data_IF_192552782135
#
_entry.id   IF_192552782135
#
_cell.length_a   1.000
_cell.length_b   1.000
_cell.length_c   1.000
_cell.angle_alpha   90.00
_cell.angle_beta   90.00
_cell.angle_gamma   90.00
#
_symmetry.space_group_name_H-M   'P 1'
#
loop_
_entity.id
_entity.type
_entity.pdbx_description
1 polymer ?
#
# COMPACT_ATOMS: atom_id res chain seq x y z
N UNK A 1 11.71 -7.09 -11.35
CA UNK A 1 10.42 -7.65 -12.02
C UNK A 1 10.13 -6.37 -12.50
N UNK A 2 8.66 -5.83 -13.33
CA UNK A 2 8.29 -4.45 -13.88
C UNK A 2 7.11 -3.95 -12.76
N UNK A 3 6.97 -3.15 -12.08
CA UNK A 3 6.32 -3.05 -10.98
C UNK A 3 5.69 -1.33 -11.30
N UNK A 4 4.62 -2.05 -11.05
CA UNK A 4 3.59 -0.11 -10.93
C UNK A 4 3.91 0.20 -9.61
N UNK A 5 3.75 1.47 -9.41
CA UNK A 5 3.28 2.15 -7.75
C UNK A 5 2.31 3.21 -7.89
N UNK A 6 1.48 2.58 -7.34
CA UNK A 6 0.42 4.17 -6.86
C UNK A 6 0.51 4.91 -6.11
N UNK A 7 0.41 5.74 -6.11
CA UNK A 7 0.30 6.35 -4.25
C UNK A 7 2.13 6.96 -4.20
N UNK A 8 2.85 6.85 -5.29
CA UNK A 8 4.45 7.22 -5.33
C UNK A 8 4.40 8.36 -4.78
N UNK A 9 4.17 9.66 -4.71
CA UNK A 9 4.00 10.99 -4.90
C UNK A 9 3.71 11.37 -3.01
N UNK A 10 3.18 10.22 -2.20
CA UNK A 10 2.89 10.13 -0.86
C UNK A 10 4.41 9.80 0.11
N UNK A 11 4.03 10.00 1.27
CA UNK A 11 5.51 9.70 2.08
C UNK A 11 6.24 8.72 2.33
N UNK A 12 4.98 7.21 2.18
CA UNK A 12 5.31 5.99 2.07
C UNK A 12 5.88 5.50 1.27
N UNK A 13 4.91 6.70 -0.64
CA UNK A 13 5.29 6.03 -1.63
C UNK A 13 6.61 6.08 -2.31
N UNK A 14 7.42 7.41 -2.39
CA UNK A 14 8.65 7.66 -2.62
C UNK A 14 9.74 6.87 -2.11
N UNK A 15 9.44 6.15 -0.87
CA UNK A 15 10.61 5.17 -0.26
C UNK A 15 10.16 3.98 -0.97
N UNK A 16 8.72 3.65 -1.02
CA UNK A 16 8.49 2.09 -2.15
C UNK A 16 9.00 2.46 -3.28
N UNK A 17 9.37 3.35 -4.08
CA UNK A 17 10.07 3.82 -5.23
C UNK A 17 11.37 3.66 -5.32
N UNK A 18 12.01 4.02 -4.34
CA UNK A 18 13.04 4.25 -4.01
C UNK A 18 14.18 2.46 -3.35
N UNK A 19 13.10 1.94 -2.79
CA UNK A 19 13.63 0.92 -2.34
C UNK A 19 13.63 -0.45 -3.94
N UNK A 20 11.91 0.07 -3.97
CA UNK A 20 11.94 -0.82 -5.38
C UNK A 20 13.32 -0.43 -6.23
N UNK A 21 13.60 0.77 -6.76
CA UNK A 21 14.74 0.60 -7.53
C UNK A 21 16.11 0.08 -7.37
N UNK A 22 16.40 0.17 -5.62
CA UNK A 22 17.44 -0.64 -5.13
C UNK A 22 17.64 -1.97 -5.40
N UNK A 23 16.25 -3.07 -5.21
CA UNK A 23 16.31 -4.05 -5.85
C UNK A 23 16.11 -4.44 -7.20
N UNK A 24 16.73 -2.83 -7.78
CA UNK A 24 16.99 -3.84 -9.17
C UNK A 24 14.89 -4.14 -10.19
N UNK A 25 14.61 -3.32 -9.50
CA UNK A 25 13.03 -3.21 -10.34
C UNK A 25 13.31 -2.18 -11.33
N UNK A 26 12.22 -2.63 -12.47
CA UNK A 26 11.96 -1.55 -13.28
C UNK A 26 10.52 -1.14 -12.77
N UNK A 27 10.55 0.03 -12.85
CA UNK A 27 9.52 0.57 -11.71
C UNK A 27 8.95 1.81 -12.82
N UNK A 28 7.35 1.78 -12.57
CA UNK A 28 6.61 2.54 -13.41
C UNK A 28 5.87 3.31 -12.17
N UNK A 29 4.99 4.65 -12.13
CA UNK A 29 4.73 5.55 -10.91
C UNK A 29 3.36 5.96 -11.95
N UNK A 30 2.03 6.13 -11.29
CA UNK A 30 0.87 6.99 -11.62
C UNK A 30 0.85 7.94 -10.98
N UNK A 31 1.18 8.81 -11.42
CA UNK A 31 1.28 10.50 -10.78
C UNK A 31 0.22 11.63 -11.75
N UNK A 32 -0.36 12.31 -10.40
CA UNK A 32 -1.19 13.67 -11.15
C UNK A 32 -0.36 14.40 -11.40
N UNK A 33 0.91 14.83 -10.84
CA UNK A 33 1.95 15.91 -11.53
C UNK A 33 3.08 14.99 -11.56
N UNK A 34 3.79 14.92 -12.69
CA UNK A 34 5.55 14.32 -12.83
C UNK A 34 6.04 15.36 -12.22
N UNK A 35 6.33 16.58 -12.67
CA UNK A 35 7.14 17.64 -12.46
C UNK A 35 7.27 17.80 -10.68
N UNK A 36 6.36 17.90 -9.60
CA UNK A 36 6.26 17.47 -8.41
C UNK A 36 7.03 16.55 -7.89
N UNK A 37 6.64 15.22 -8.60
CA UNK A 37 7.66 13.90 -8.29
C UNK A 37 9.03 13.71 -8.87
N UNK A 38 9.35 14.16 -9.92
CA UNK A 38 10.43 14.44 -10.42
C UNK A 38 11.50 15.55 -9.54
N UNK A 39 10.83 16.78 -8.56
CA UNK A 39 11.69 17.56 -8.03
C UNK A 39 12.10 16.50 -6.85
N UNK A 40 10.83 15.55 -6.33
CA UNK A 40 11.66 14.66 -4.86
C UNK A 40 12.66 13.93 -5.08
N UNK A 41 13.14 13.63 -6.53
CA UNK A 41 14.55 12.66 -6.60
C UNK A 41 14.42 11.10 -7.50
N UNK A 42 13.39 10.99 -7.69
CA UNK A 42 13.03 9.59 -8.33
C UNK A 42 13.48 9.17 -9.80
N UNK A 43 14.43 9.78 -10.45
CA UNK A 43 14.08 10.03 -11.82
C UNK A 43 14.59 8.86 -12.85
N UNK A 44 14.92 7.46 -12.06
CA UNK A 44 14.93 6.38 -12.63
C UNK A 44 13.89 5.68 -12.84
N UNK A 45 12.32 5.81 -12.31
CA UNK A 45 11.02 5.87 -12.66
C UNK A 45 10.45 6.20 -13.70
N UNK A 46 9.79 5.07 -14.68
CA UNK A 46 9.28 5.66 -15.98
C UNK A 46 7.71 6.22 -14.95
N UNK A 47 7.35 7.80 -15.33
CA UNK A 47 6.57 7.87 -15.38
C UNK A 47 4.87 7.89 -16.30
N UNK A 48 4.20 7.53 -15.71
CA UNK A 48 2.55 8.13 -16.01
C UNK A 48 2.17 8.81 -15.62
N UNK A 49 1.17 10.56 -16.07
CA UNK A 49 0.53 11.42 -15.67
C UNK A 49 -1.12 10.45 -15.89
N UNK A 50 -1.75 10.64 -14.72
CA UNK A 50 -2.95 10.61 -14.67
C UNK A 50 -3.30 10.52 -13.32
N UNK A 51 -4.53 10.12 -12.97
CA UNK A 51 -5.33 9.72 -11.77
C UNK A 51 -5.77 8.20 -11.66
N UNK A 52 -6.02 7.61 -10.25
CA UNK A 52 -5.81 6.30 -10.03
C UNK A 52 -7.38 6.21 -9.69
N UNK A 53 -8.16 7.14 -9.97
CA UNK A 53 -10.05 7.09 -10.04
C UNK A 53 -9.99 6.99 -11.64
N UNK A 54 -9.42 7.47 -12.30
CA UNK A 54 -9.55 7.35 -13.84
C UNK A 54 -9.28 5.46 -14.22
N UNK A 55 -9.95 4.98 -14.72
CA UNK A 55 -9.61 3.40 -14.75
C UNK A 55 -8.77 3.30 -16.61
N UNK A 56 -9.28 4.54 -17.13
CA UNK A 56 -7.91 4.09 -18.56
C UNK A 56 -6.66 4.60 -18.12
N UNK A 57 -6.37 5.92 -17.00
CA UNK A 57 -5.31 6.09 -16.57
C UNK A 57 -4.54 4.92 -15.80
N UNK A 58 -5.16 4.17 -15.23
CA UNK A 58 -4.46 2.93 -14.37
C UNK A 58 -4.56 2.45 -15.69
N UNK A 59 -5.06 1.40 -16.85
CA UNK A 59 -4.65 0.88 -17.50
C UNK A 59 -3.59 0.87 -18.46
N UNK A 60 -3.54 2.20 -18.78
CA UNK A 60 -2.16 2.27 -19.42
C UNK A 60 -0.93 2.49 -18.11
N UNK A 61 -1.14 2.39 -17.25
CA UNK A 61 -0.07 2.53 -16.11
C UNK A 61 0.08 0.65 -16.24
N UNK A 62 -0.82 0.30 -15.97
CA UNK A 62 -0.38 -1.24 -16.00
C UNK A 62 -0.08 -1.95 -17.28
N UNK A 63 -0.59 -1.55 -18.46
CA UNK A 63 0.37 -2.23 -19.38
C UNK A 63 1.98 -2.51 -19.31
N UNK A 64 2.31 -3.69 -19.75
CA UNK A 64 3.60 -4.52 -19.82
C UNK A 64 3.82 -4.56 -18.07
N UNK A 65 3.14 -4.52 -16.87
CA UNK A 65 3.24 -4.52 -15.60
C UNK A 65 3.06 -6.10 -15.32
N UNK A 66 4.77 -6.59 -14.43
CA UNK A 66 3.78 -8.31 -14.19
C UNK A 66 3.28 -7.97 -12.10
N UNK A 67 3.67 -6.57 -11.71
CA UNK A 67 3.17 -6.59 -10.55
C UNK A 67 2.62 -4.99 -9.71
N UNK A 68 2.16 -5.26 -9.18
CA UNK A 68 1.45 -3.92 -8.45
C UNK A 68 1.94 -3.28 -7.14
N UNK A 69 2.74 -2.25 -6.77
CA UNK A 69 2.38 -1.82 -5.13
C UNK A 69 1.35 -0.73 -5.11
N UNK A 70 0.20 -0.93 -3.84
CA UNK A 70 -0.78 0.09 -4.07
C UNK A 70 -0.55 0.79 -2.45
N UNK A 71 0.07 1.68 -2.41
CA UNK A 71 0.03 2.48 -1.35
C UNK A 71 -1.00 3.61 -1.14
N UNK A 72 -1.97 4.00 -1.96
CA UNK A 72 -2.73 5.11 -1.85
C UNK A 72 -3.32 5.20 -0.92
N UNK A 73 -3.71 6.54 0.10
CA UNK A 73 -3.67 6.92 0.99
C UNK A 73 -3.94 7.70 1.22
N UNK A 74 -5.95 8.34 1.99
CA UNK A 74 -6.55 9.83 1.97
C UNK A 74 -5.14 10.46 2.48
N UNK A 75 -5.19 12.08 2.26
CA UNK A 75 -4.54 13.12 3.34
C UNK A 75 -5.50 13.46 4.58
N UNK A 76 -7.01 13.18 4.34
CA UNK A 76 -7.66 13.50 5.33
C UNK A 76 -8.41 12.37 5.56
N UNK A 77 -7.82 11.56 6.64
CA UNK A 77 -8.39 10.13 7.45
C UNK A 77 -9.96 10.10 8.35
N UNK A 78 -9.99 11.30 8.49
CA UNK A 78 -11.45 11.45 9.34
C UNK A 78 -12.77 12.21 8.21
N UNK A 79 -12.31 12.09 6.89
CA UNK A 79 -13.25 12.65 6.32
C UNK A 79 -13.89 11.24 5.56
N UNK A 80 -15.07 10.90 5.21
CA UNK A 80 -15.61 9.46 4.38
C UNK A 80 -15.19 9.67 3.12
N UNK A 81 -14.47 8.80 2.49
CA UNK A 81 -13.67 8.27 0.82
C UNK A 81 -14.21 7.26 0.64
N UNK A 82 -14.05 6.59 -0.89
CA UNK A 82 -14.32 6.06 -1.27
C UNK A 82 -12.78 5.84 -2.76
N UNK A 83 -11.61 6.32 -2.14
CA UNK A 83 -10.72 6.95 -3.11
C UNK A 83 -9.95 5.43 -3.26
N UNK A 84 -9.62 5.22 -2.42
CA UNK A 84 -9.28 3.64 -1.93
C UNK A 84 -9.19 2.42 -2.56
N UNK A 85 -10.65 2.35 -2.26
CA UNK A 85 -11.54 1.25 -3.24
C UNK A 85 -11.89 1.30 -4.41
N UNK A 86 -12.01 2.77 -5.11
CA UNK A 86 -12.01 2.77 -6.16
C UNK A 86 -10.91 2.85 -6.94
N UNK A 87 -9.78 3.35 -6.26
CA UNK A 87 -8.44 3.15 -7.44
C UNK A 87 -8.20 1.57 -7.22
N UNK A 88 -8.01 1.01 -6.01
CA UNK A 88 -7.80 -0.54 -6.43
C UNK A 88 -8.77 -1.22 -7.01
N UNK A 89 -9.91 -1.15 -7.19
CA UNK A 89 -11.12 -1.83 -8.41
C UNK A 89 -10.68 -1.75 -9.50
N UNK A 90 -9.68 -0.51 -10.34
CA UNK A 90 -9.25 -0.11 -11.68
C UNK A 90 -7.92 -0.73 -11.17
N UNK A 91 -7.38 -0.70 -10.63
CA UNK A 91 -5.96 -1.51 -10.70
C UNK A 91 -6.12 -2.95 -11.02
N UNK A 92 -7.23 -4.05 -10.14
CA UNK A 92 -7.32 -4.85 -10.30
C UNK A 92 -7.83 -5.25 -11.32
N UNK A 93 -8.88 -4.67 -11.84
CA UNK A 93 -9.49 -4.70 -13.63
C UNK A 93 -8.47 -4.97 -14.30
N UNK A 94 -7.66 -3.93 -14.72
CA UNK A 94 -6.63 -3.53 -15.42
C UNK A 94 -5.24 -4.93 -15.34
N UNK A 95 -5.39 -5.25 -13.63
CA UNK A 95 -4.02 -5.49 -13.75
C UNK A 95 -4.75 -7.49 -14.48
N UNK A 96 -5.94 -7.76 -14.54
CA UNK A 96 -6.58 -9.37 -15.24
C UNK A 96 -6.43 -8.91 -16.31
N UNK A 97 -6.67 -7.80 -16.33
CA UNK A 97 -7.15 -7.39 -18.16
C UNK A 97 -5.47 -7.54 -19.07
N UNK A 98 -4.66 -6.91 -18.50
CA UNK A 98 -3.19 -6.91 -18.74
C UNK A 98 -2.14 -8.15 -18.58
N UNK A 99 -3.03 -9.36 -17.63
CA UNK A 99 -2.33 -10.32 -17.32
C UNK A 99 -1.13 -10.31 -15.81
N UNK A 100 -1.06 -9.18 -15.51
CA UNK A 100 -0.24 -9.07 -13.96
C UNK A 100 -1.02 -9.87 -13.03
N UNK A 101 -0.13 -10.48 -11.95
CA UNK A 101 -0.62 -11.13 -11.25
C UNK A 101 -0.36 -11.00 -9.34
N UNK A 102 0.92 -9.81 -9.83
CA UNK A 102 1.18 -10.12 -8.12
C UNK A 102 0.71 -8.63 -7.25
N UNK A 103 -0.09 -8.12 -6.36
CA UNK A 103 -0.62 -7.37 -6.18
C UNK A 103 -0.10 -6.62 -4.62
N UNK A 104 0.45 -6.12 -4.28
CA UNK A 104 0.75 -5.49 -3.29
C UNK A 104 0.09 -4.32 -2.23
N UNK A 105 -0.58 -4.18 -1.54
CA UNK A 105 -1.58 -3.53 -1.01
C UNK A 105 -1.51 -2.78 0.36
N UNK A 106 -1.42 -1.72 1.22
CA UNK A 106 -1.56 -1.00 1.91
C UNK A 106 -2.80 -0.84 2.51
N UNK A 107 -3.53 -1.54 3.68
CA UNK A 107 -4.28 -1.25 4.79
C UNK A 107 -3.86 -0.17 5.60
N UNK A 108 -4.45 -0.43 7.20
CA UNK A 108 -4.39 0.40 8.25
C UNK A 108 -4.41 -1.66 9.85
N UNK A 109 -3.75 -0.99 10.42
CA UNK A 109 -4.24 -2.25 11.43
C UNK A 109 -5.35 -1.49 11.77
N UNK A 110 -6.22 -2.81 12.47
CA UNK A 110 -7.37 -2.56 13.06
C UNK A 110 -8.53 -2.94 11.87
N UNK A 111 -8.21 -2.51 10.72
CA UNK A 111 -9.03 -3.69 9.45
C UNK A 111 -9.34 -4.76 9.73
N UNK A 112 -10.06 -5.34 8.96
CA UNK A 112 -10.56 -6.65 8.99
C UNK A 112 -10.45 -7.46 10.64
N UNK A 113 -10.08 -8.54 10.62
CA UNK A 113 -9.99 -9.14 11.44
C UNK A 113 -8.69 -8.79 12.64
N UNK A 114 -7.65 -7.51 12.27
CA UNK A 114 -6.65 -7.10 13.02
C UNK A 114 -7.17 -6.25 13.72
N UNK A 115 -8.34 -6.06 14.00
CA UNK A 115 -9.04 -5.17 15.50
C UNK A 115 -8.66 -5.86 16.88
N UNK A 116 -8.48 -6.84 16.72
CA UNK A 116 -7.97 -7.15 18.07
C UNK A 116 -6.00 -7.19 18.36
N UNK A 117 -5.46 -6.82 17.38
CA UNK A 117 -4.18 -6.61 17.97
C UNK A 117 -3.57 -5.06 18.02
N UNK A 118 -4.99 -4.24 17.67
CA UNK A 118 -5.11 -2.71 17.91
C UNK A 118 -4.51 -2.65 19.27
N UNK A 119 -3.75 -1.61 19.84
CA UNK A 119 -3.80 -1.39 20.94
C UNK A 119 -4.75 -0.64 21.50
N UNK A 120 -4.97 -1.09 22.64
CA UNK A 120 -6.51 -0.41 23.46
C UNK A 120 -6.93 1.25 23.04
N UNK A 121 -5.51 1.96 23.30
CA UNK A 121 -5.95 3.29 22.86
C UNK A 121 -6.05 3.59 21.61
N UNK A 122 -5.62 2.80 20.77
CA UNK A 122 -5.46 2.88 19.28
C UNK A 122 -7.21 2.72 19.14
N UNK A 123 -7.71 1.28 19.19
CA UNK A 123 -8.60 0.40 19.34
C UNK A 123 -9.89 1.35 19.59
N UNK A 124 -10.09 2.50 20.82
CA UNK A 124 -11.06 3.32 21.78
C UNK A 124 -10.55 4.77 21.21
N UNK A 125 -9.81 5.44 21.10
CA UNK A 125 -9.22 6.74 20.82
C UNK A 125 -9.50 6.83 19.08
N UNK A 126 -8.57 6.66 18.56
CA UNK A 126 -7.62 6.65 17.11
C UNK A 126 -9.12 6.28 15.92
N UNK A 127 -9.20 5.03 16.16
CA UNK A 127 -9.95 4.38 15.21
C UNK A 127 -11.37 4.88 14.95
N UNK A 128 -12.41 5.26 16.39
CA UNK A 128 -13.42 5.54 16.07
C UNK A 128 -13.59 7.35 16.23
N UNK A 129 -12.07 7.80 15.69
CA UNK A 129 -12.02 9.44 15.78
C UNK A 129 -11.75 10.16 14.53
N UNK A 130 -10.46 10.01 14.54
CA UNK A 130 -9.48 10.39 13.25
C UNK A 130 -9.24 9.45 12.20
N UNK A 131 -9.58 7.64 12.18
CA UNK A 131 -9.47 7.26 11.26
C UNK A 131 -10.96 6.37 10.99
N UNK A 132 -12.01 7.34 11.62
CA UNK A 132 -13.37 6.88 11.22
C UNK A 132 -13.89 6.79 9.46
N UNK A 133 -13.78 7.60 8.80
CA UNK A 133 -13.63 8.21 7.31
C UNK A 133 -13.54 7.43 6.65
N UNK A 134 -11.74 6.59 6.78
CA UNK A 134 -10.74 5.92 6.14
C UNK A 134 -10.99 4.39 6.83
N UNK A 135 -11.76 4.48 7.80
CA UNK A 135 -11.85 2.83 7.61
C UNK A 135 -12.64 2.08 7.27
N UNK A 136 -13.69 2.43 7.00
CA UNK A 136 -14.64 1.75 5.81
C UNK A 136 -14.15 1.81 4.33
N UNK A 137 -13.27 2.87 4.04
CA UNK A 137 -12.75 2.29 2.67
C UNK A 137 -12.09 1.26 2.59
N UNK A 138 -10.66 1.31 3.51
CA UNK A 138 -9.68 0.32 3.83
C UNK A 138 -10.37 -0.50 3.59
N UNK A 139 -11.25 -1.00 4.37
CA UNK A 139 -11.92 -2.60 5.11
C UNK A 139 -12.66 -2.90 3.60
N UNK A 140 -13.48 -2.08 2.66
CA UNK A 140 -13.56 -2.59 1.69
C UNK A 140 -12.77 -2.98 0.17
N UNK A 141 -11.86 -2.05 0.50
CA UNK A 141 -10.82 -2.28 -0.13
C UNK A 141 -10.24 -3.99 -0.11
N UNK A 142 -9.98 -3.89 1.16
CA UNK A 142 -9.59 -5.37 1.81
C UNK A 142 -10.67 -6.38 1.10
N UNK A 143 -11.83 -6.14 0.97
CA UNK A 143 -12.56 -7.34 0.26
C UNK A 143 -12.28 -7.40 -1.32
N UNK A 144 -11.87 -6.30 -1.67
CA UNK A 144 -11.72 -6.28 -3.25
C UNK A 144 -10.68 -6.86 -3.17
N UNK A 145 -9.41 -6.64 -2.72
CA UNK A 145 -8.07 -7.18 -2.88
C UNK A 145 -8.28 -8.71 -2.67
N UNK A 146 -9.14 -8.93 -1.45
CA UNK A 146 -9.34 -10.30 -1.36
C UNK A 146 -10.04 -11.42 -2.54
N UNK A 147 -10.96 -10.87 -2.85
CA UNK A 147 -11.98 -11.28 -3.45
C UNK A 147 -11.55 -11.07 -4.76
N UNK A 148 -10.19 -10.51 -5.70
CA UNK A 148 -9.30 -10.44 -6.78
C UNK A 148 -9.13 -11.58 -7.54
N UNK A 149 -8.60 -13.02 -6.80
CA UNK A 149 -8.00 -13.80 -6.97
C UNK A 149 -6.76 -13.48 -7.79
N UNK A 150 -6.17 -12.03 -7.03
CA UNK A 150 -4.96 -12.23 -7.86
C UNK A 150 -3.88 -12.71 -6.98
N UNK A 151 -2.13 -12.83 -6.59
CA UNK A 151 -1.24 -12.85 -5.61
C UNK A 151 -1.40 -12.02 -4.98
N UNK A 152 -2.06 -11.52 -3.56
CA UNK A 152 -2.04 -10.43 -3.32
C UNK A 152 -1.23 -10.51 -1.71
N UNK A 153 -0.65 -9.69 -1.37
CA UNK A 153 -0.47 -9.28 0.11
C UNK A 153 -0.96 -7.71 0.58
N UNK A 154 -1.98 -7.95 1.61
CA UNK A 154 -1.99 -6.58 2.44
C UNK A 154 -1.27 -6.78 3.63
N UNK A 155 -1.09 -5.12 3.39
CA UNK A 155 -0.25 -4.83 5.07
C UNK A 155 -0.81 -4.04 5.43
N UNK A 156 -0.88 -4.40 7.10
CA UNK A 156 -1.92 -3.48 7.75
C UNK A 156 -0.80 -2.27 8.43
N UNK A 157 0.08 -1.49 8.47
CA UNK A 157 0.53 -0.72 9.34
C UNK A 157 -0.08 0.04 10.60
N UNK A 158 0.51 0.04 11.85
CA UNK A 158 0.10 0.77 13.28
C UNK A 158 0.21 2.29 12.65
N UNK A 159 0.39 3.15 14.02
CA UNK A 159 1.71 4.19 13.23
C UNK A 159 2.62 4.17 12.84
N UNK A 160 2.17 5.32 11.53
CA UNK A 160 3.42 5.23 10.61
C UNK A 160 4.53 6.58 11.41
N UNK A 161 5.37 6.61 11.32
CA UNK A 161 6.80 7.22 11.56
C UNK A 161 7.78 8.01 10.69
N UNK A 162 8.26 8.95 10.50
CA UNK A 162 9.65 9.23 9.84
C UNK A 162 10.55 8.51 10.51
N UNK A 163 11.62 8.60 9.68
CA UNK A 163 13.09 7.91 10.18
C UNK A 163 13.80 7.20 9.12
N UNK A 164 15.13 7.16 9.18
CA UNK A 164 15.74 5.76 8.88
C UNK A 164 14.78 4.41 9.12
N UNK A 165 15.19 3.31 8.00
CA UNK A 165 15.03 2.15 8.85
C UNK A 165 15.39 1.57 10.13
N UNK A 166 14.73 1.20 10.94
CA UNK A 166 14.95 0.40 12.13
C UNK A 166 15.36 -0.81 11.58
N UNK A 167 15.19 -1.68 10.84
CA UNK A 167 15.21 -2.84 10.33
C UNK A 167 15.08 -4.56 11.11
N UNK A 168 14.18 -3.68 11.81
CA UNK A 168 13.48 -5.05 12.51
C UNK A 168 11.87 -5.26 12.53
N UNK A 169 11.54 -5.00 11.12
CA UNK A 169 10.34 -5.75 11.08
C UNK A 169 9.47 -7.22 10.92
N UNK A 170 8.49 -6.70 12.39
CA UNK A 170 7.81 -8.22 12.58
C UNK A 170 6.49 -7.90 12.11
N UNK A 171 6.07 -9.42 11.52
CA UNK A 171 4.61 -9.23 10.80
C UNK A 171 3.81 -10.35 12.59
N UNK A 172 2.76 -9.11 12.82
CA UNK A 172 2.38 -9.98 14.45
C UNK A 172 1.08 -11.28 13.86
N UNK A 173 1.42 -12.34 14.30
CA UNK A 173 0.83 -13.61 14.51
C UNK A 173 0.18 -13.89 15.37
N UNK A 174 -1.42 -13.73 15.90
CA UNK A 174 -1.84 -14.61 17.14
C UNK A 174 -2.59 -13.50 17.98
N UNK A 175 -3.66 -13.35 18.49
CA UNK A 175 -4.45 -12.44 19.03
C UNK A 175 -3.52 -12.32 20.39
N UNK A 176 -3.20 -10.93 21.08
CA UNK A 176 -2.61 -10.48 22.22
C UNK A 176 -1.22 -10.20 22.07
N UNK A 177 -1.09 -10.21 20.73
CA UNK A 177 0.36 -8.95 20.32
C UNK A 177 -0.43 -7.53 20.10
N UNK A 178 0.59 -6.86 20.64
CA UNK A 178 0.20 -5.37 20.04
C UNK A 178 1.44 -4.70 19.81
N UNK A 179 1.86 -3.66 18.23
CA UNK A 179 2.39 -3.27 18.13
C UNK A 179 2.49 -1.71 17.50
N UNK A 180 3.24 -0.71 18.33
CA UNK A 180 2.48 1.06 17.96
C UNK A 180 3.00 1.58 16.84
N UNK A 181 4.10 1.08 16.34
CA UNK A 181 4.21 2.07 15.17
C UNK A 181 5.16 0.94 14.31
N UNK A 182 5.31 2.15 12.84
CA UNK A 182 6.38 1.49 11.81
C UNK A 182 6.74 2.63 11.27
N UNK A 183 8.02 2.51 11.05
CA UNK A 183 8.73 3.53 10.18
C UNK A 183 8.43 3.57 8.52
N UNK A 184 8.14 4.60 8.24
CA UNK A 184 7.60 4.31 6.55
C UNK A 184 8.75 3.69 5.81
N UNK A 185 10.16 3.97 6.11
CA UNK A 185 11.32 3.30 5.62
C UNK A 185 11.41 1.33 5.59
N UNK A 186 10.87 1.28 7.05
CA UNK A 186 10.71 -0.28 7.02
C UNK A 186 9.30 -0.77 6.29
N UNK A 187 8.05 -0.09 6.28
CA UNK A 187 7.28 0.06 5.83
C UNK A 187 7.52 -0.98 3.70
N UNK A 188 7.95 0.51 3.68
CA UNK A 188 8.97 0.33 2.35
C UNK A 188 9.15 -0.69 1.67
N UNK A 189 10.34 -1.07 2.80
CA UNK A 189 11.50 -2.32 2.55
C UNK A 189 10.27 -3.89 2.58
N UNK A 190 9.33 -3.63 3.76
CA UNK A 190 8.66 -4.93 3.47
C UNK A 190 7.93 -4.79 2.16
N UNK A 191 6.97 -4.08 1.84
CA UNK A 191 6.37 -4.25 0.91
C UNK A 191 7.21 -4.67 -0.35
N UNK A 192 8.02 -4.27 -0.91
CA UNK A 192 9.11 -4.48 -1.85
C UNK A 192 9.45 -5.98 -1.71
N UNK A 193 10.09 -6.59 -0.51
CA UNK A 193 10.02 -7.31 -0.38
C UNK A 193 9.12 -8.72 -0.40
N UNK A 194 7.89 -8.31 -0.44
CA UNK A 194 6.80 -9.26 -0.86
C UNK A 194 6.75 -9.27 -2.48
N UNK A 195 7.03 -8.47 -3.63
CA UNK A 195 7.32 -8.80 -4.45
C UNK A 195 7.88 -10.02 -4.68
N UNK A 196 9.20 -10.56 -4.19
CA UNK A 196 9.63 -11.54 -4.77
C UNK A 196 9.42 -12.94 -3.28
N UNK A 197 8.84 -12.67 -2.17
CA UNK A 197 8.90 -13.96 -0.94
C UNK A 197 6.60 -13.82 -1.05
N UNK A 198 6.57 -15.92 -0.93
CA UNK A 198 5.36 -16.07 -1.01
C UNK A 198 5.11 -16.08 0.17
N UNK A 199 5.32 -15.69 1.61
CA UNK A 199 5.67 -16.27 2.86
C UNK A 199 4.16 -15.69 3.14
N UNK A 200 3.78 -14.57 2.77
CA UNK A 200 2.33 -13.79 2.82
C UNK A 200 1.17 -14.13 2.03
N UNK A 201 1.29 -14.82 0.79
CA UNK A 201 0.69 -14.53 -0.03
C UNK A 201 -0.53 -15.02 0.10
N UNK A 202 -1.68 -13.58 -0.21
CA UNK A 202 -3.29 -14.36 -0.15
C UNK A 202 -3.44 -14.24 1.43
N UNK A 203 -2.85 -13.36 2.22
CA UNK A 203 -2.97 -12.55 3.91
C UNK A 203 -2.90 -11.07 3.30
N UNK A 204 -3.69 -10.80 4.88
CA UNK A 204 -3.42 -9.92 5.15
C UNK A 204 -2.55 -9.53 6.78
N UNK A 205 -1.79 -8.96 6.56
CA UNK A 205 -0.37 -9.07 7.58
C UNK A 205 -0.37 -7.97 8.39
N UNK A 206 -0.25 -7.61 9.97
CA UNK A 206 0.08 -6.68 10.74
C UNK A 206 1.79 -6.66 10.53
N UNK A 207 2.22 -5.84 10.30
CA UNK A 207 3.58 -5.34 10.24
C UNK A 207 3.65 -3.76 10.89
N UNK A 208 5.06 -4.47 12.11
CA UNK A 208 5.51 -3.19 12.90
C UNK A 208 6.91 -3.39 13.30
N UNK A 209 7.44 -2.31 13.43
CA UNK A 209 9.11 -2.28 14.31
C UNK A 209 8.97 -2.88 15.75
N UNK A 210 9.99 -3.99 16.00
CA UNK A 210 10.06 -4.62 17.12
C UNK A 210 9.94 -3.37 18.22
#
# INVERSE_FOLDING_TARGET
MRVLVLGAGGKTGGLVVRSALAEKHDVTVLVRDAARFRREGEGAARVVVGDATNPDDVRRAVQGQTAAIDVIGGSTPYKQTRLETTAVRNLIGAMRDEGARRLIAVSMMGAGDSRSQAPLWYRYLLMPTFLRGSSRDKIALEREVSGSGLDYVIARPPVLTDGPPVGSVKVLTGGGVTGHSITRADLANFLVEQLKSDAHLRRAVTVVNR
#
